data_IF_080685489862
#
_entry.id   IF_080685489862
#
_cell.length_a   1.000
_cell.length_b   1.000
_cell.length_c   1.000
_cell.angle_alpha   90.00
_cell.angle_beta   90.00
_cell.angle_gamma   90.00
#
_symmetry.space_group_name_H-M   'P 1'
#
loop_
_entity.id
_entity.type
_entity.pdbx_description
1 polymer ?
#
# COMPACT_ATOMS: atom_id res chain seq x y z
N UNK A 1 5.41 13.21 -10.54
CA UNK A 1 4.93 14.60 -10.59
C UNK A 1 5.29 15.80 -9.80
N UNK A 2 5.70 16.75 -10.04
CA UNK A 2 6.49 17.86 -8.77
C UNK A 2 5.66 17.55 -7.39
N UNK A 3 4.76 16.89 -6.53
CA UNK A 3 4.01 16.87 -5.82
C UNK A 3 3.80 15.72 -5.32
N UNK A 4 4.96 14.50 -5.27
CA UNK A 4 5.20 13.53 -4.80
C UNK A 4 6.05 13.07 -4.14
N UNK A 5 6.51 12.28 -2.82
CA UNK A 5 7.29 12.62 -1.82
C UNK A 5 8.66 11.99 -2.69
N UNK A 6 9.65 13.02 -1.84
CA UNK A 6 11.06 12.46 -2.52
C UNK A 6 11.69 10.99 -2.18
N UNK A 7 12.33 10.51 -2.78
CA UNK A 7 13.27 8.79 -2.81
C UNK A 7 13.55 9.25 -1.51
N UNK A 8 13.92 8.13 -0.24
CA UNK A 8 15.09 7.87 0.77
C UNK A 8 15.22 7.06 0.73
N UNK A 9 16.63 7.42 1.61
CA UNK A 9 17.26 5.82 1.49
C UNK A 9 17.01 5.00 2.78
N UNK A 10 17.54 3.74 2.76
CA UNK A 10 17.26 2.78 3.84
C UNK A 10 18.07 3.40 5.14
N UNK A 11 17.25 3.22 6.05
CA UNK A 11 17.92 3.37 7.36
C UNK A 11 17.93 2.51 8.44
N UNK A 12 18.99 2.15 8.63
CA UNK A 12 18.94 0.73 8.91
C UNK A 12 19.33 -0.64 8.39
N UNK A 13 19.52 -1.55 8.80
CA UNK A 13 20.41 -2.47 8.18
C UNK A 13 19.15 -3.58 8.07
N UNK A 14 18.45 -3.49 8.82
CA UNK A 14 17.10 -4.56 8.84
C UNK A 14 16.16 -4.34 7.18
N UNK A 15 15.83 -2.48 7.23
CA UNK A 15 15.51 -1.79 6.35
C UNK A 15 15.61 -1.87 4.73
N UNK A 16 16.76 -2.13 4.70
CA UNK A 16 17.80 -2.52 3.55
C UNK A 16 17.79 -3.95 3.19
N UNK A 17 17.88 -4.92 4.07
CA UNK A 17 17.43 -6.29 3.89
C UNK A 17 15.61 -6.42 3.44
N UNK A 18 14.87 -5.73 4.14
CA UNK A 18 13.67 -5.53 3.68
C UNK A 18 13.42 -4.78 1.89
N UNK A 19 14.40 -3.78 1.43
CA UNK A 19 13.99 -3.53 0.54
C UNK A 19 14.50 -4.66 -0.37
N UNK A 20 15.73 -5.66 -0.24
CA UNK A 20 16.33 -6.19 -1.14
C UNK A 20 15.18 -7.53 -0.99
N UNK A 21 14.31 -7.90 0.08
CA UNK A 21 13.39 -9.14 -0.18
C UNK A 21 12.29 -9.03 -0.69
N UNK A 22 11.92 -7.72 -0.50
CA UNK A 22 10.94 -6.72 -1.45
C UNK A 22 10.81 -7.03 -3.02
N UNK A 23 12.24 -7.26 -3.12
CA UNK A 23 12.89 -6.72 -5.00
C UNK A 23 12.10 -7.31 -5.77
N UNK A 24 11.63 -8.54 -5.44
CA UNK A 24 10.93 -10.22 -6.24
C UNK A 24 9.17 -10.17 -6.51
N UNK A 25 8.65 -8.76 -5.60
CA UNK A 25 7.72 -8.60 -5.79
C UNK A 25 7.20 -7.85 -6.69
N UNK A 26 6.11 -7.72 -7.57
CA UNK A 26 5.53 -7.57 -8.60
C UNK A 26 5.38 -5.83 -8.59
N UNK A 27 4.67 -5.70 -7.12
CA UNK A 27 4.54 -4.07 -6.64
C UNK A 27 5.31 -3.52 -5.47
N UNK A 28 6.32 -4.26 -6.11
CA UNK A 28 7.49 -3.55 -4.79
C UNK A 28 7.70 -1.94 -5.12
N UNK A 29 7.35 -1.41 -6.38
CA UNK A 29 7.75 -0.35 -6.53
C UNK A 29 6.19 0.88 -5.16
N UNK A 30 5.04 0.07 -5.32
CA UNK A 30 3.89 0.66 -4.49
C UNK A 30 5.06 0.78 -2.44
N UNK A 31 5.01 -0.45 -2.20
CA UNK A 31 6.09 -0.36 -1.18
C UNK A 31 6.93 0.35 -0.63
N UNK A 32 8.39 0.83 -1.46
CA UNK A 32 9.31 1.93 -1.37
C UNK A 32 8.71 3.38 -1.57
N UNK A 33 7.44 3.26 -2.37
CA UNK A 33 6.63 4.56 -2.51
C UNK A 33 6.18 4.56 -1.20
N UNK A 34 5.56 3.63 -0.27
CA UNK A 34 5.14 4.11 0.56
C UNK A 34 5.59 4.38 1.65
N UNK A 35 7.12 3.69 1.63
CA UNK A 35 8.07 4.12 2.82
C UNK A 35 8.68 5.79 2.46
N UNK A 36 8.68 6.14 1.36
CA UNK A 36 9.03 7.41 0.79
C UNK A 36 7.85 8.83 0.99
N UNK A 37 6.63 8.13 1.32
CA UNK A 37 5.56 8.74 1.20
C UNK A 37 5.41 9.06 3.35
N UNK A 38 5.89 7.82 3.82
CA UNK A 38 5.95 7.89 5.03
C UNK A 38 7.07 9.31 5.87
N UNK A 39 7.92 9.18 5.51
CA UNK A 39 9.06 9.85 5.78
C UNK A 39 8.88 11.51 5.22
N UNK A 40 8.22 11.53 4.16
CA UNK A 40 7.97 13.15 3.62
C UNK A 40 6.63 13.41 4.80
N UNK A 41 5.61 12.60 5.05
CA UNK A 41 4.41 12.94 5.94
C UNK A 41 4.77 13.44 7.23
N UNK A 42 5.58 12.09 7.90
CA UNK A 42 6.28 12.19 9.65
C UNK A 42 7.78 11.82 9.31
N UNK A 43 9.02 12.80 9.44
CA UNK A 43 10.22 13.25 9.41
C UNK A 43 10.59 12.50 10.23
N UNK A 44 10.08 11.73 11.19
CA UNK A 44 10.22 11.60 12.71
C UNK A 44 9.43 10.08 12.74
N UNK A 45 9.25 9.56 11.37
CA UNK A 45 8.70 8.18 11.53
C UNK A 45 9.94 7.03 12.72
N UNK A 46 9.25 5.86 12.94
CA UNK A 46 10.63 4.76 13.56
C UNK A 46 11.04 4.37 12.05
N UNK A 47 12.14 3.81 12.32
CA UNK A 47 12.58 2.27 12.00
C UNK A 47 10.95 1.01 11.75
N UNK A 48 10.54 1.07 12.60
CA UNK A 48 9.32 0.15 12.78
C UNK A 48 8.37 0.53 11.79
N UNK A 49 7.92 2.06 11.79
CA UNK A 49 7.36 2.74 11.07
C UNK A 49 7.65 2.23 9.36
N UNK A 50 8.88 2.42 9.34
CA UNK A 50 9.49 2.29 7.59
C UNK A 50 8.95 1.49 7.11
N UNK A 51 9.75 0.10 8.06
CA UNK A 51 9.56 -0.45 7.65
C UNK A 51 8.37 -1.90 7.52
N UNK A 52 7.28 -1.53 8.49
CA UNK A 52 5.85 -1.40 8.09
C UNK A 52 5.68 -1.02 6.82
N UNK A 53 5.93 -0.06 6.46
CA UNK A 53 5.40 0.61 5.09
C UNK A 53 5.89 -0.02 4.09
N UNK A 54 7.22 -0.46 4.27
CA UNK A 54 7.95 -1.52 3.47
C UNK A 54 7.48 -2.70 2.63
N UNK A 55 6.43 -3.44 3.77
CA UNK A 55 6.28 -4.46 4.07
C UNK A 55 4.50 -4.62 4.04
N UNK A 56 3.74 -3.84 4.20
CA UNK A 56 2.47 -3.72 4.44
C UNK A 56 1.57 -4.89 3.51
N UNK A 57 1.24 -4.66 2.56
CA UNK A 57 0.93 -5.68 1.71
C UNK A 57 2.24 -7.04 1.10
N UNK A 58 2.82 -7.41 1.85
CA UNK A 58 3.64 -8.40 1.21
C UNK A 58 3.22 -9.96 0.85
N UNK A 59 1.85 -10.02 1.62
CA UNK A 59 1.48 -11.23 1.56
C UNK A 59 0.70 -11.75 0.13
N UNK A 60 0.72 -10.55 -0.28
CA UNK A 60 -0.11 -10.79 -1.87
C UNK A 60 1.54 -11.61 -2.82
N UNK A 61 2.45 -11.06 -2.48
CA UNK A 61 3.75 -12.31 -3.03
C UNK A 61 3.76 -13.49 -3.02
N UNK A 62 2.69 -14.27 -1.85
CA UNK A 62 2.69 -15.66 -1.65
C UNK A 62 1.36 -16.01 -1.55
N UNK A 63 1.34 -17.61 -3.31
CA UNK A 63 -0.01 -18.10 -3.06
C UNK A 63 -0.96 -18.50 -1.56
N UNK A 64 -2.18 -18.18 -1.91
CA UNK A 64 -3.15 -19.03 -1.25
C UNK A 64 -3.36 -17.40 0.23
N UNK A 65 -3.01 -16.28 -0.39
CA UNK A 65 -4.02 -14.79 0.52
C UNK A 65 -5.16 -14.50 -0.27
N UNK A 66 -6.30 -13.80 0.54
CA UNK A 66 -7.55 -14.03 0.44
C UNK A 66 -7.89 -13.20 -0.92
N UNK A 67 -9.51 -13.18 -1.89
CA UNK A 67 -9.41 -13.69 -2.81
C UNK A 67 -10.55 -11.84 -2.54
N UNK A 68 -9.49 -10.87 -3.28
CA UNK A 68 -10.66 -9.29 -3.60
C UNK A 68 -11.50 -9.46 -4.96
N UNK A 69 -12.78 -9.00 -4.42
CA UNK A 69 -13.78 -9.33 -5.66
C UNK A 69 -13.98 -8.07 -6.35
N UNK A 70 -13.25 -7.78 -7.42
CA UNK A 70 -12.98 -6.54 -7.74
C UNK A 70 -14.13 -6.12 -8.44
N UNK A 71 -14.69 -7.10 -9.17
CA UNK A 71 -16.50 -6.92 -9.52
C UNK A 71 -17.42 -5.85 -8.57
N UNK A 72 -17.45 -6.56 -7.85
CA UNK A 72 -18.67 -6.19 -7.16
C UNK A 72 -18.60 -6.23 -5.59
N UNK A 73 -17.49 -6.44 -5.47
CA UNK A 73 -17.15 -6.86 -3.76
C UNK A 73 -16.97 -5.12 -3.32
N UNK A 74 -16.95 -4.89 -2.02
CA UNK A 74 -16.71 -3.84 -1.38
C UNK A 74 -15.09 -3.50 -1.14
N UNK A 75 -14.46 -2.15 -1.13
CA UNK A 75 -13.29 -2.06 -0.79
C UNK A 75 -12.84 -2.15 0.81
N UNK A 76 -13.90 -1.72 1.37
CA UNK A 76 -14.11 -1.52 2.96
C UNK A 76 -14.65 -3.08 3.65
N UNK A 77 -14.45 -4.05 2.52
CA UNK A 77 -14.87 -5.37 2.93
C UNK A 77 -13.77 -5.90 4.48
N UNK A 78 -14.30 -5.93 5.67
CA UNK A 78 -13.63 -6.49 6.74
C UNK A 78 -13.00 -7.74 6.28
N UNK A 79 -13.93 -8.33 6.24
CA UNK A 79 -13.48 -9.76 5.72
C UNK A 79 -12.43 -10.74 4.71
N UNK A 80 -12.21 -9.36 4.05
CA UNK A 80 -11.21 -9.14 2.87
C UNK A 80 -10.28 -8.16 3.87
N UNK A 81 -10.04 -7.46 4.11
CA UNK A 81 -9.18 -6.47 4.94
C UNK A 81 -8.52 -7.59 5.91
N UNK A 82 -8.63 -7.60 6.86
CA UNK A 82 -8.64 -8.47 8.15
C UNK A 82 -7.92 -9.66 7.70
N UNK A 83 -7.88 -10.38 7.30
CA UNK A 83 -7.31 -11.60 6.92
C UNK A 83 -5.92 -11.08 5.78
N UNK A 84 -6.18 -10.18 5.01
CA UNK A 84 -4.65 -9.48 4.23
C UNK A 84 -3.99 -8.63 5.42
N UNK A 85 -4.30 -7.81 6.03
CA UNK A 85 -3.70 -6.93 6.68
C UNK A 85 -2.82 -8.30 7.95
N UNK A 86 -3.71 -9.29 8.72
CA UNK A 86 -2.93 -9.86 9.29
C UNK A 86 -1.86 -11.14 8.58
N UNK A 87 -2.44 -11.23 7.50
CA UNK A 87 -1.32 -12.69 6.92
C UNK A 87 -0.23 -11.92 6.75
N UNK A 88 0.12 -10.86 6.18
CA UNK A 88 0.88 -9.81 5.91
C UNK A 88 1.48 -9.59 6.89
N UNK A 89 0.84 -9.02 8.47
CA UNK A 89 1.81 -9.32 9.45
C UNK A 89 2.61 -10.60 10.14
N UNK A 90 1.93 -11.34 9.58
CA UNK A 90 2.44 -13.24 9.97
C UNK A 90 3.83 -13.27 9.01
N UNK A 91 3.64 -12.95 8.00
CA UNK A 91 4.89 -13.08 7.00
C UNK A 91 6.04 -12.49 7.23
N UNK A 92 5.72 -11.21 7.66
CA UNK A 92 6.98 -10.28 7.98
C UNK A 92 7.49 -10.57 9.53
N UNK A 93 6.37 -10.80 10.18
CA UNK A 93 6.66 -11.69 12.05
C UNK A 93 8.17 -13.17 11.28
N UNK A 94 7.59 -14.07 10.58
CA UNK A 94 8.44 -14.92 10.58
C UNK A 94 10.05 -14.79 9.75
N UNK A 95 9.28 -13.88 8.50
CA UNK A 95 10.93 -13.26 8.18
C UNK A 95 11.45 -12.29 9.20
N UNK A 96 11.27 -11.43 9.86
CA UNK A 96 11.92 -11.00 11.28
C UNK A 96 12.87 -12.06 11.92
N UNK A 97 12.13 -12.60 12.31
CA UNK A 97 12.58 -14.27 12.76
C UNK A 97 13.74 -15.08 12.38
N UNK A 98 14.00 -14.93 11.26
CA UNK A 98 14.54 -15.51 10.23
C UNK A 98 16.24 -14.72 10.02
N UNK A 99 15.73 -13.51 10.13
CA UNK A 99 16.88 -12.59 10.06
C UNK A 99 18.24 -12.56 11.47
N UNK A 100 18.29 -13.49 12.16
CA UNK A 100 18.95 -13.71 13.06
C UNK A 100 18.90 -12.25 14.36
N UNK A 101 20.28 -12.61 14.30
CA UNK A 101 20.66 -11.07 15.54
C UNK A 101 20.73 -9.78 14.84
N UNK A 102 20.24 -9.27 13.70
CA UNK A 102 20.10 -7.87 13.25
C UNK A 102 18.61 -7.78 13.62
N UNK A 103 17.65 -8.88 13.77
CA UNK A 103 16.35 -8.37 13.71
C UNK A 103 16.40 -7.98 15.49
N UNK A 104 17.62 -8.12 16.24
CA UNK A 104 17.25 -7.30 17.45
C UNK A 104 17.42 -5.42 17.37
N UNK A 105 17.96 -5.43 16.43
CA UNK A 105 17.95 -3.80 15.99
C UNK A 105 16.37 -3.13 16.48
N UNK A 106 15.73 -3.62 16.12
CA UNK A 106 13.90 -3.10 15.73
C UNK A 106 12.75 -3.68 16.46
N UNK A 107 11.97 -3.13 17.12
CA UNK A 107 11.19 -3.55 18.06
C UNK A 107 9.99 -4.58 17.43
N UNK A 108 10.32 -5.79 16.62
CA UNK A 108 9.52 -6.79 16.00
C UNK A 108 7.74 -6.76 16.46
N UNK A 109 7.66 -6.37 17.89
CA UNK A 109 6.28 -6.91 17.92
C UNK A 109 5.30 -5.44 17.88
N UNK A 110 5.86 -3.87 17.78
CA UNK A 110 5.07 -3.04 16.74
C UNK A 110 5.51 -2.87 15.51
N UNK A 111 6.41 -3.39 14.38
CA UNK A 111 6.37 -4.30 12.67
C UNK A 111 5.22 -4.94 13.12
N UNK A 112 4.71 -5.48 13.81
CA UNK A 112 3.67 -6.78 12.79
C UNK A 112 2.68 -6.17 13.86
N UNK A 113 2.29 -4.95 14.97
CA UNK A 113 1.10 -4.11 15.12
C UNK A 113 0.67 -3.19 13.99
N UNK A 114 1.61 -2.21 13.38
CA UNK A 114 1.90 -1.57 12.52
C UNK A 114 1.64 -1.97 11.04
N UNK A 115 1.78 -3.09 10.84
CA UNK A 115 1.72 -4.41 9.35
C UNK A 115 -0.21 -4.75 9.20
N UNK A 116 -0.61 -5.02 10.54
CA UNK A 116 -1.91 -5.58 10.72
C UNK A 116 -2.54 -4.48 11.23
N UNK A 117 -2.42 -2.87 11.20
CA UNK A 117 -3.37 -1.97 11.03
C UNK A 117 -3.19 -1.11 10.19
N UNK A 118 -2.56 -1.83 9.10
CA UNK A 118 -2.15 -0.62 7.59
C UNK A 118 -3.57 -0.18 7.39
N UNK A 119 -4.27 -1.53 7.05
CA UNK A 119 -6.06 -0.93 6.22
C UNK A 119 -6.51 -0.27 7.30
N UNK A 120 -6.98 -0.01 8.40
CA UNK A 120 -7.06 0.57 9.49
C UNK A 120 -6.74 1.95 10.21
N UNK A 121 -5.71 1.81 10.05
CA UNK A 121 -4.74 2.68 10.89
C UNK A 121 -5.50 3.33 12.13
N UNK A 122 -5.21 4.27 13.33
CA UNK A 122 -6.06 4.12 14.34
C UNK A 122 -5.18 4.96 15.80
N UNK A 123 -4.11 3.98 15.86
CA UNK A 123 -3.33 4.41 17.22
C UNK A 123 -1.64 4.30 16.60
N UNK A 124 -1.01 4.85 17.18
CA UNK A 124 0.77 5.15 17.46
C UNK A 124 1.34 5.27 15.78
N UNK A 125 0.65 6.31 15.18
CA UNK A 125 2.11 5.94 13.75
C UNK A 125 1.06 5.25 12.91
N UNK A 126 0.02 4.14 12.96
CA UNK A 126 -0.67 3.65 12.21
C UNK A 126 -1.43 4.45 11.33
N UNK A 127 -1.92 5.42 11.89
CA UNK A 127 -2.72 6.26 10.71
C UNK A 127 -1.97 7.02 9.48
N UNK A 128 -0.05 7.03 10.13
CA UNK A 128 1.02 7.59 9.29
C UNK A 128 0.97 6.51 8.06
N UNK A 129 1.13 5.35 8.46
CA UNK A 129 1.82 4.22 7.52
C UNK A 129 0.29 3.91 6.51
N UNK A 130 -0.97 4.25 7.20
CA UNK A 130 -2.23 3.82 6.46
C UNK A 130 -2.19 4.78 5.06
N UNK A 131 -1.42 5.87 5.69
CA UNK A 131 -1.78 7.56 4.71
C UNK A 131 -1.00 7.24 3.79
N UNK A 132 0.15 6.73 4.17
CA UNK A 132 1.42 6.53 3.16
C UNK A 132 0.87 5.63 2.22
N UNK A 133 0.63 4.66 2.22
CA UNK A 133 0.18 3.25 1.56
C UNK A 133 -1.28 3.88 0.44
N UNK A 134 -1.95 4.32 0.71
CA UNK A 134 -2.73 4.88 0.58
C UNK A 134 -2.39 6.27 -0.78
N UNK A 135 -1.37 6.58 0.03
CA UNK A 135 -0.85 8.00 -1.00
C UNK A 135 -0.02 7.53 -2.27
N UNK A 136 0.47 6.15 -1.77
CA UNK A 136 1.31 5.58 -2.87
C UNK A 136 0.51 4.50 -3.80
N UNK A 137 -0.31 4.03 -3.54
CA UNK A 137 -1.54 3.23 -3.99
C UNK A 137 -1.97 4.19 -5.48
N UNK A 138 -2.52 5.77 -4.98
CA UNK A 138 -2.48 6.24 -5.84
C UNK A 138 -1.71 6.86 -6.84
N UNK A 139 -0.40 7.06 -6.80
CA UNK A 139 0.60 7.34 -7.22
C UNK A 139 1.05 6.35 -8.25
N UNK A 140 1.69 4.69 -7.75
CA UNK A 140 1.70 3.81 -8.32
C UNK A 140 1.22 3.12 -8.95
N UNK A 141 -0.27 2.44 -8.87
CA UNK A 141 -1.09 1.52 -8.71
C UNK A 141 -2.17 2.11 -9.73
N UNK A 142 -1.90 3.25 -10.02
CA UNK A 142 -3.51 4.01 -11.00
C UNK A 142 -2.94 2.98 -12.05
N UNK A 143 -1.69 2.88 -12.93
CA UNK A 143 -1.74 1.66 -13.61
C UNK A 143 -2.89 0.27 -13.86
N UNK A 144 -2.58 -0.04 -12.73
CA UNK A 144 -3.19 -1.46 -12.08
C UNK A 144 -4.68 -1.10 -12.21
N UNK A 145 -4.86 -0.21 -11.71
CA UNK A 145 -6.34 0.01 -11.17
C UNK A 145 -7.02 0.39 -13.11
N UNK A 146 -6.33 0.87 -13.91
CA UNK A 146 -6.77 1.29 -15.81
C UNK A 146 -7.33 -0.21 -16.07
N UNK A 147 -5.85 -0.71 -15.87
CA UNK A 147 -5.80 -2.79 -16.40
C UNK A 147 -6.79 -3.12 -15.98
N UNK A 148 -7.39 -3.39 -14.81
CA UNK A 148 -8.39 -3.68 -14.30
C UNK A 148 -9.83 -3.60 -14.88
N UNK A 149 -9.86 -2.33 -15.18
CA UNK A 149 -10.92 -1.50 -16.38
C UNK A 149 -10.87 -2.79 -17.81
N UNK A 150 -9.82 -2.14 -18.27
CA UNK A 150 -9.51 -2.55 -19.55
C UNK A 150 -9.81 -3.79 -19.78
N UNK A 151 -9.14 -5.24 -19.09
CA UNK A 151 -9.24 -6.37 -18.99
C UNK A 151 -10.97 -7.17 -18.62
N UNK A 152 -11.50 -5.95 -18.20
CA UNK A 152 -12.82 -6.42 -17.40
C UNK A 152 -13.16 -6.88 -16.68
N UNK A 153 -11.86 -7.00 -15.30
CA UNK A 153 -11.94 -7.45 -14.22
C UNK A 153 -13.33 -6.50 -13.12
N UNK A 154 -13.40 -5.22 -13.34
CA UNK A 154 -14.26 -4.60 -12.64
C UNK A 154 -14.42 -3.57 -13.67
N UNK A 155 -15.66 -2.76 -13.46
CA UNK A 155 -16.25 -1.77 -13.88
C UNK A 155 -15.33 -0.69 -13.89
N UNK A 156 -14.79 0.48 -14.48
CA UNK A 156 -14.58 1.95 -14.52
C UNK A 156 -15.20 2.40 -13.07
N UNK A 157 -17.03 2.50 -12.87
CA UNK A 157 -17.17 2.62 -11.38
C UNK A 157 -16.53 2.13 -10.33
N UNK A 158 -16.36 0.75 -10.40
CA UNK A 158 -15.66 -0.13 -9.59
C UNK A 158 -13.99 0.75 -8.49
N UNK A 159 -13.15 0.63 -10.28
CA UNK A 159 -12.18 1.24 -10.18
C UNK A 159 -12.04 2.46 -9.49
N UNK A 160 -12.91 3.99 -9.69
CA UNK A 160 -13.02 4.95 -9.75
C UNK A 160 -13.23 4.60 -7.84
N UNK A 161 -14.24 4.12 -7.39
CA UNK A 161 -14.54 3.69 -6.22
C UNK A 161 -13.64 3.06 -5.35
N UNK A 162 -13.14 2.54 -6.10
CA UNK A 162 -11.09 2.22 -5.06
C UNK A 162 -10.70 3.26 -5.00
N UNK A 163 -10.42 3.92 -5.47
CA UNK A 163 -9.53 5.18 -5.77
C UNK A 163 -9.91 6.37 -5.04
N UNK A 164 -10.90 6.23 -4.95
CA UNK A 164 -12.28 7.06 -3.55
C UNK A 164 -11.61 6.76 -2.20
N UNK A 165 -12.07 5.47 -2.52
CA UNK A 165 -11.76 4.51 -1.06
C UNK A 165 -10.09 5.02 -0.43
N UNK A 166 -9.13 4.59 -1.26
CA UNK A 166 -7.90 5.28 -0.78
C UNK A 166 -7.89 6.41 -0.06
N UNK A 167 -8.48 7.62 -0.89
CA UNK A 167 -8.20 8.78 -0.31
C UNK A 167 -9.48 9.18 0.44
N UNK A 168 -10.66 8.20 1.14
CA UNK A 168 -11.48 8.60 2.11
C UNK A 168 -11.00 8.04 3.31
N UNK A 169 -9.64 7.07 3.29
CA UNK A 169 -9.25 6.87 4.15
C UNK A 169 -8.16 7.32 5.47
N UNK A 170 -7.57 8.53 4.26
CA UNK A 170 -6.70 9.03 5.08
C UNK A 170 -6.96 10.13 6.39
N UNK A 171 -6.76 10.00 7.11
CA UNK A 171 -7.31 11.09 8.55
C UNK A 171 -5.81 11.63 8.67
N UNK A 172 -4.84 11.73 8.38
CA UNK A 172 -3.84 12.52 8.82
C UNK A 172 -3.68 13.95 8.24
N UNK A 173 -3.44 15.48 8.74
CA UNK A 173 -3.91 16.37 7.85
C UNK A 173 -2.49 16.59 7.10
N UNK A 174 -1.13 16.22 7.41
CA UNK A 174 -0.21 16.27 6.55
C UNK A 174 -0.93 15.76 5.36
N UNK A 175 -1.28 14.28 4.90
CA UNK A 175 -1.17 13.59 3.89
C UNK A 175 -2.82 13.86 3.13
N UNK A 176 -4.16 14.72 3.67
CA UNK A 176 -4.63 15.03 3.37
C UNK A 176 -4.67 16.38 2.03
N UNK A 177 -3.65 16.55 2.18
CA UNK A 177 -3.08 18.32 0.77
C UNK A 177 -2.69 16.94 -0.17
N UNK A 178 -2.21 16.35 -0.09
CA UNK A 178 -1.11 15.51 -1.50
C UNK A 178 -2.23 14.41 -1.70
N UNK A 179 -3.66 13.51 -1.32
CA UNK A 179 -4.51 13.09 -1.58
C UNK A 179 -5.43 13.33 -2.64
N UNK A 180 -6.08 14.56 -2.93
CA UNK A 180 -6.77 15.35 -3.48
C UNK A 180 -6.02 15.51 -5.07
N UNK A 181 -4.92 15.71 -5.11
CA UNK A 181 -4.16 16.02 -5.99
C UNK A 181 -4.11 14.21 -6.92
N UNK A 182 -3.47 13.66 -6.40
CA UNK A 182 -3.35 11.95 -7.00
C UNK A 182 -4.43 11.54 -7.01
N UNK A 183 -5.55 11.78 -6.10
CA UNK A 183 -6.52 11.64 -6.29
C UNK A 183 -7.40 11.56 -8.22
N UNK A 184 -7.44 12.92 -8.45
CA UNK A 184 -7.53 13.61 -9.48
C UNK A 184 -6.68 13.01 -10.70
N UNK A 185 -5.55 12.63 -10.64
CA UNK A 185 -4.30 12.26 -11.57
C UNK A 185 -4.62 10.67 -11.79
N UNK A 186 -5.05 9.92 -10.32
CA UNK A 186 -5.51 8.59 -11.08
C UNK A 186 -6.76 8.45 -11.70
N UNK A 187 -7.76 9.20 -11.12
CA UNK A 187 -8.79 9.60 -12.26
C UNK A 187 -8.73 9.35 -13.68
N UNK A 188 -8.18 9.87 -13.89
CA UNK A 188 -7.52 10.75 -15.16
C UNK A 188 -7.08 9.41 -15.98
N UNK A 189 -6.27 8.74 -15.47
CA UNK A 189 -5.62 7.52 -15.88
C UNK A 189 -6.27 6.55 -16.53
N UNK A 190 -7.56 6.54 -15.77
CA UNK A 190 -8.84 5.22 -15.62
C UNK A 190 -9.20 5.76 -17.81
N UNK A 191 -9.90 4.61 -18.32
CA UNK A 191 -10.10 4.04 -19.53
C UNK A 191 -11.25 4.99 -19.81
N UNK A 192 -11.94 5.62 -20.64
CA UNK A 192 -12.78 6.54 -20.80
C UNK A 192 -14.06 5.26 -21.38
N UNK A 193 -15.06 5.81 -21.50
CA UNK A 193 -16.28 4.80 -21.71
C UNK A 193 -15.96 4.22 -23.10
N UNK A 194 -15.94 5.10 -24.04
CA UNK A 194 -15.44 4.92 -25.55
C UNK A 194 -14.33 3.89 -25.59
N UNK A 195 -13.34 3.72 -24.58
CA UNK A 195 -12.06 2.58 -24.60
C UNK A 195 -12.50 1.29 -24.56
N UNK A 196 -13.87 1.34 -23.47
CA UNK A 196 -14.21 0.05 -22.65
C UNK A 196 -15.18 -0.52 -23.98
N UNK A 197 -15.42 -0.10 -24.62
CA UNK A 197 -16.47 -0.60 -26.01
C UNK A 197 -15.56 -1.88 -27.07
N UNK A 198 -14.30 -2.19 -26.78
CA UNK A 198 -13.70 -2.12 -28.38
C UNK A 198 -14.20 -4.05 -27.77
N UNK A 199 -14.63 -4.56 -28.85
CA UNK A 199 -15.68 -6.39 -28.40
C UNK A 199 -14.20 -6.60 -29.53
N UNK A 200 -13.90 -8.34 -28.54
CA UNK A 200 -12.73 -8.76 -29.02
C UNK A 200 -13.57 -9.47 -30.40
N UNK A 201 -12.41 -9.49 -31.40
CA UNK A 201 -13.03 -9.86 -32.66
C UNK A 201 -12.60 -11.12 -32.98
#
# INVERSE_FOLDING_TARGET
MPWTAPRVEAHGEVEALATEWIAAYDQAEHLVRARDWLVHLAPAATAEMRIAALTHDIERMFPGGPVLRHADGRWDDPDYLFPHMLRSAEVVTVWLGNLGPVSATVDRAEIRRLVGLHEVGGIDGADEVQAADSLSFLETLADLTRDWVRSGVCSRSQAERKLRYMTDRVRTPAAAQYAAPLLAWALDQLPTESETEVPQR
#
